data_IF_886897520171
#
_entry.id   IF_886897520171
#
_cell.length_a   1.000
_cell.length_b   1.000
_cell.length_c   1.000
_cell.angle_alpha   90.00
_cell.angle_beta   90.00
_cell.angle_gamma   90.00
#
_symmetry.space_group_name_H-M   'P 1'
#
loop_
_entity.id
_entity.type
_entity.pdbx_description
1 polymer ?
#
# COMPACT_ATOMS: atom_id res chain seq x y z
N UNK A 1 6.79 7.73 15.29
CA UNK A 1 5.44 7.93 15.69
C UNK A 1 4.75 7.02 14.80
N UNK A 2 3.23 6.16 15.49
CA UNK A 2 2.71 5.61 14.93
C UNK A 2 1.44 6.52 14.50
N UNK A 3 1.08 6.19 12.51
CA UNK A 3 0.47 7.08 11.81
C UNK A 3 -0.64 6.01 11.42
N UNK A 4 -1.69 6.40 11.27
CA UNK A 4 -2.62 5.77 10.02
C UNK A 4 -2.52 6.27 8.47
N UNK A 5 -2.34 5.36 8.14
CA UNK A 5 -1.96 5.70 6.42
C UNK A 5 -2.85 4.52 5.28
N UNK A 6 -3.23 5.03 4.94
CA UNK A 6 -3.93 4.26 3.18
C UNK A 6 -3.14 4.39 2.57
N UNK A 7 -3.76 3.25 1.60
CA UNK A 7 -2.60 2.45 0.84
C UNK A 7 -3.20 2.24 -0.37
N UNK A 8 -4.04 3.38 -1.43
CA UNK A 8 -4.58 2.94 -2.84
C UNK A 8 -3.79 2.20 -3.48
N UNK A 9 -4.54 0.92 -4.05
CA UNK A 9 -3.85 0.19 -5.05
C UNK A 9 -4.94 -0.24 -6.02
N UNK A 10 -4.34 -0.44 -7.56
CA UNK A 10 -5.29 -0.82 -8.36
C UNK A 10 -5.57 0.58 -9.39
N UNK A 11 -7.22 0.12 -9.91
CA UNK A 11 -7.54 1.21 -10.46
C UNK A 11 -7.96 0.57 -12.35
N UNK A 12 -8.51 1.43 -12.76
CA UNK A 12 -8.99 1.37 -14.29
C UNK A 12 -8.21 1.91 -15.12
N UNK A 13 -7.18 0.60 -15.15
CA UNK A 13 -5.93 0.95 -16.19
C UNK A 13 -5.50 -0.75 -16.83
N UNK A 14 -4.66 -0.27 -17.66
CA UNK A 14 -3.70 -1.62 -17.67
C UNK A 14 -2.72 -2.05 -16.79
N UNK A 15 -2.18 -1.35 -16.15
CA UNK A 15 -1.49 -1.28 -15.27
C UNK A 15 -1.71 -1.56 -13.80
N UNK A 16 -3.04 -2.02 -13.72
CA UNK A 16 -3.94 -2.25 -12.47
C UNK A 16 -2.77 -3.37 -11.63
N UNK A 17 -2.65 -4.41 -12.45
CA UNK A 17 -1.85 -5.33 -10.88
C UNK A 17 -0.59 -5.15 -11.09
N UNK A 18 0.60 -3.88 -11.55
CA UNK A 18 1.22 -3.26 -11.35
C UNK A 18 1.28 -2.47 -10.10
N UNK A 19 -0.12 -2.07 -10.22
CA UNK A 19 -0.77 -1.20 -9.05
C UNK A 19 -0.53 -1.81 -7.95
N UNK A 20 -1.39 -3.18 -7.80
CA UNK A 20 -1.75 -3.51 -6.81
C UNK A 20 -0.35 -4.35 -6.05
N UNK A 21 0.70 -5.05 -6.82
CA UNK A 21 2.04 -5.43 -6.69
C UNK A 21 2.56 -4.77 -5.83
N UNK A 22 2.81 -3.12 -5.71
CA UNK A 22 3.65 -1.83 -5.30
C UNK A 22 2.65 -1.51 -4.34
N UNK A 23 1.42 -1.32 -4.52
CA UNK A 23 0.97 -1.10 -3.35
C UNK A 23 0.69 -2.21 -2.07
N UNK A 24 0.92 -3.38 -2.12
CA UNK A 24 1.14 -4.75 -1.46
C UNK A 24 2.41 -4.64 -0.68
N UNK A 25 4.07 -4.22 -1.45
CA UNK A 25 5.16 -3.69 -1.04
C UNK A 25 5.32 -2.85 -0.11
N UNK A 26 4.67 -1.90 -0.30
CA UNK A 26 4.48 -0.11 0.21
C UNK A 26 3.66 -0.69 1.59
N UNK A 27 2.26 -1.21 1.64
CA UNK A 27 1.93 -1.44 2.75
C UNK A 27 2.68 -2.03 3.91
N UNK A 28 2.88 -3.32 3.57
CA UNK A 28 4.17 -4.40 3.95
C UNK A 28 5.33 -3.54 4.67
N UNK A 29 5.93 -2.87 3.71
CA UNK A 29 7.00 -1.94 4.54
C UNK A 29 6.40 -0.80 5.68
N UNK A 30 5.15 -0.25 5.35
CA UNK A 30 4.63 0.95 6.48
C UNK A 30 4.05 -0.30 7.42
N UNK A 31 4.12 -0.84 7.51
CA UNK A 31 3.41 -2.02 9.24
C UNK A 31 5.01 -2.62 9.29
N UNK A 32 5.62 -3.24 8.68
CA UNK A 32 7.10 -3.16 9.42
C UNK A 32 7.88 -2.14 10.27
N UNK A 33 7.40 -0.75 9.98
CA UNK A 33 7.81 0.44 10.32
C UNK A 33 7.02 0.87 11.59
N UNK A 34 6.15 -0.02 11.67
CA UNK A 34 5.05 0.27 12.98
C UNK A 34 3.84 0.94 12.54
N UNK A 35 3.36 1.44 11.46
CA UNK A 35 2.28 2.25 11.08
C UNK A 35 1.13 1.43 10.97
N UNK A 36 -0.39 1.88 11.57
CA UNK A 36 -1.47 1.41 11.04
C UNK A 36 -1.55 1.41 9.45
N UNK A 37 -1.52 0.36 8.96
CA UNK A 37 -1.79 0.68 6.97
C UNK A 37 -3.48 0.26 7.05
N UNK A 38 -4.60 1.19 6.60
CA UNK A 38 -5.55 0.77 5.93
C UNK A 38 -5.76 0.58 4.79
#
# INVERSE_FOLDING_TARGET
MKKNIAVLMGGRSLEREFSIKSGQRVSNALRKLGHNVI
#
